data_IF_660238910810
#
_entry.id   IF_660238910810
#
_cell.length_a   1.000
_cell.length_b   1.000
_cell.length_c   1.000
_cell.angle_alpha   90.00
_cell.angle_beta   90.00
_cell.angle_gamma   90.00
#
_symmetry.space_group_name_H-M   'P 1'
#
loop_
_entity.id
_entity.type
_entity.pdbx_description
1 polymer ?
#
# COMPACT_ATOMS: atom_id res chain seq x y z
N UNK A 1 23.81 9.29 -21.69
CA UNK A 1 22.77 8.84 -20.32
C UNK A 1 21.96 8.21 -21.15
N UNK A 2 22.00 6.60 -20.65
CA UNK A 2 20.99 5.53 -21.15
C UNK A 2 19.55 6.11 -20.77
N UNK A 3 18.65 5.64 -21.44
CA UNK A 3 17.06 6.01 -21.13
C UNK A 3 16.98 4.72 -20.43
N UNK A 4 16.49 5.28 -18.90
CA UNK A 4 15.80 4.11 -18.14
C UNK A 4 14.75 4.04 -18.78
N UNK A 5 14.44 2.48 -19.16
CA UNK A 5 13.14 1.79 -19.57
C UNK A 5 12.19 2.26 -18.26
N UNK A 6 11.60 3.20 -18.34
CA UNK A 6 10.46 3.76 -17.07
C UNK A 6 9.16 2.67 -17.37
N UNK A 7 9.23 2.16 -18.77
CA UNK A 7 7.80 1.06 -18.67
C UNK A 7 8.27 0.16 -17.71
N UNK A 8 9.20 -0.60 -17.42
CA UNK A 8 8.98 -1.68 -16.40
C UNK A 8 9.36 -0.82 -14.68
N UNK A 9 8.94 0.04 -14.16
CA UNK A 9 8.74 0.16 -13.11
C UNK A 9 7.39 0.12 -12.36
N UNK A 10 6.39 0.47 -13.41
CA UNK A 10 4.82 0.38 -13.19
C UNK A 10 4.70 -1.19 -13.20
N UNK A 11 5.96 -2.06 -13.17
CA UNK A 11 5.55 -3.49 -13.03
C UNK A 11 5.09 -3.83 -11.43
N UNK A 12 3.68 -3.62 -11.27
CA UNK A 12 2.98 -4.36 -10.18
C UNK A 12 4.43 -4.47 -8.67
N UNK A 13 3.88 -2.73 -8.41
CA UNK A 13 4.73 -2.62 -7.14
C UNK A 13 3.49 -3.02 -5.62
N UNK A 14 4.57 -3.93 -5.48
CA UNK A 14 3.83 -4.61 -4.08
C UNK A 14 4.16 -3.60 -2.64
N UNK A 15 2.93 -3.23 -2.11
CA UNK A 15 2.89 -2.15 -1.14
C UNK A 15 3.54 -2.12 -0.04
N UNK A 16 3.73 -4.26 0.10
CA UNK A 16 5.01 -4.53 1.29
C UNK A 16 5.85 -3.69 0.69
N UNK A 17 6.57 -3.94 -0.24
CA UNK A 17 7.78 -4.27 -0.41
C UNK A 17 8.20 -2.36 -0.68
N UNK A 18 7.24 -1.43 -0.80
CA UNK A 18 7.41 -0.26 -0.91
C UNK A 18 7.48 0.27 0.32
N UNK A 19 6.76 -0.58 1.64
CA UNK A 19 6.76 -0.09 2.70
C UNK A 19 7.63 -0.08 3.59
N UNK A 20 8.13 -1.49 3.59
CA UNK A 20 9.96 -1.78 3.93
C UNK A 20 10.79 -0.40 3.44
N UNK A 21 10.57 -0.21 2.49
CA UNK A 21 12.00 0.32 2.30
C UNK A 21 11.98 2.01 2.44
N UNK A 22 10.89 1.99 3.14
CA UNK A 22 10.97 3.49 4.21
C UNK A 22 11.80 3.57 5.38
N UNK A 23 12.12 4.44 6.41
CA UNK A 23 13.11 4.70 7.12
C UNK A 23 12.39 3.68 8.29
N UNK A 24 12.74 3.29 8.97
CA UNK A 24 11.88 2.62 10.12
C UNK A 24 11.47 3.38 11.42
N UNK A 25 11.82 4.73 11.14
CA UNK A 25 11.06 5.71 12.16
C UNK A 25 9.73 5.67 11.20
N UNK A 26 9.57 6.00 10.11
CA UNK A 26 8.35 6.27 9.18
C UNK A 26 7.59 4.97 9.13
N UNK A 27 7.77 3.79 9.05
CA UNK A 27 7.39 2.79 8.83
C UNK A 27 6.43 2.61 10.20
N UNK A 28 7.41 2.56 11.01
CA UNK A 28 6.48 2.58 13.13
C UNK A 28 5.45 3.40 12.48
N UNK A 29 5.70 4.75 12.50
CA UNK A 29 4.79 5.89 12.86
C UNK A 29 3.49 5.90 11.92
N UNK A 30 3.61 5.30 10.80
CA UNK A 30 2.52 5.02 9.93
C UNK A 30 1.76 3.59 10.51
N UNK A 31 2.45 2.75 10.71
CA UNK A 31 1.85 1.54 11.59
C UNK A 31 1.10 1.63 12.82
N UNK A 32 1.49 2.52 13.41
CA UNK A 32 0.93 3.04 14.95
C UNK A 32 -0.45 4.15 14.31
N UNK A 33 -0.36 5.11 13.59
CA UNK A 33 -1.02 5.74 12.99
C UNK A 33 -2.59 4.93 12.57
N UNK A 34 -2.20 4.29 11.44
CA UNK A 34 -3.02 3.06 10.67
C UNK A 34 -3.90 2.09 11.89
N UNK A 35 -2.99 2.07 12.50
CA UNK A 35 -3.80 0.83 13.69
C UNK A 35 -4.43 1.76 14.30
N UNK A 36 -4.03 3.04 14.74
CA UNK A 36 -5.06 3.71 16.02
C UNK A 36 -6.47 4.19 15.42
N UNK A 37 -6.03 4.86 13.88
CA UNK A 37 -7.31 5.23 13.81
C UNK A 37 -8.28 4.20 12.78
N UNK A 38 -7.84 2.84 12.23
CA UNK A 38 -8.59 2.05 11.66
C UNK A 38 -8.75 1.05 12.62
N UNK A 39 -8.13 0.98 13.29
CA UNK A 39 -8.55 -0.12 14.56
C UNK A 39 -7.53 -1.42 13.98
N UNK A 40 -6.98 -1.63 12.45
CA UNK A 40 -6.58 -2.76 11.67
C UNK A 40 -5.58 -2.71 11.30
N UNK A 41 -4.55 -4.02 11.87
CA UNK A 41 -3.08 -3.64 11.37
C UNK A 41 -2.53 -4.12 10.45
N UNK A 42 -1.69 -2.99 9.69
CA UNK A 42 -1.35 -2.56 8.54
C UNK A 42 -0.80 -3.36 7.35
N UNK A 43 0.35 -4.19 7.91
CA UNK A 43 1.02 -4.95 7.33
C UNK A 43 0.10 -6.18 6.88
N UNK A 44 -0.89 -7.12 7.40
CA UNK A 44 -1.48 -8.16 6.61
C UNK A 44 -2.41 -7.21 5.95
N UNK A 45 -3.16 -6.34 5.70
CA UNK A 45 -3.21 -5.31 4.96
C UNK A 45 -2.27 -4.93 3.54
N UNK A 46 -1.35 -4.75 3.55
CA UNK A 46 -0.72 -4.81 2.67
C UNK A 46 -0.21 -5.28 2.00
N UNK A 47 0.05 -7.15 2.49
CA UNK A 47 -0.02 -8.11 1.89
C UNK A 47 -0.67 -8.93 1.13
N UNK A 48 -2.24 -8.21 2.17
CA UNK A 48 -3.30 -8.68 1.06
C UNK A 48 -3.48 -8.54 0.16
N UNK A 49 -3.70 -6.93 -0.24
CA UNK A 49 -3.36 -6.00 -1.03
C UNK A 49 -2.56 -6.45 -2.30
N UNK A 50 -1.21 -6.39 -1.97
CA UNK A 50 0.00 -6.56 -2.88
C UNK A 50 -0.38 -6.96 -4.18
N UNK A 51 -1.47 -8.09 -4.10
CA UNK A 51 -1.72 -8.94 -5.13
C UNK A 51 -3.14 -8.17 -5.90
N UNK A 52 -3.55 -7.76 -5.41
CA UNK A 52 -4.85 -6.71 -6.13
C UNK A 52 -4.77 -6.08 -7.37
N UNK A 53 -3.54 -5.15 -7.20
CA UNK A 53 -3.14 -4.35 -8.17
C UNK A 53 -2.78 -5.05 -9.45
N UNK A 54 -2.07 -5.84 -9.70
CA UNK A 54 -1.09 -7.03 -10.41
C UNK A 54 -2.68 -7.70 -10.97
N UNK A 55 -3.62 -8.47 -10.19
CA UNK A 55 -4.56 -9.12 -10.50
C UNK A 55 -5.78 -8.16 -11.20
N UNK A 56 -5.79 -6.82 -10.64
CA UNK A 56 -6.79 -6.44 -11.31
C UNK A 56 -6.58 -6.00 -12.79
N UNK A 57 -5.23 -5.99 -12.82
CA UNK A 57 -4.30 -5.22 -14.36
C UNK A 57 -4.37 -6.43 -15.43
N UNK A 58 -4.06 -7.40 -14.77
CA UNK A 58 -4.28 -8.59 -15.52
C UNK A 58 -5.40 -9.69 -15.38
N UNK A 59 -6.68 -9.31 -15.51
CA UNK A 59 -7.86 -9.34 -15.01
C UNK A 59 -8.92 -10.93 -15.68
N UNK A 60 -7.94 -11.07 -17.31
CA UNK A 60 -7.77 -11.80 -18.62
C UNK A 60 -7.29 -13.30 -18.05
N UNK A 61 -6.54 -13.54 -17.11
CA UNK A 61 -6.03 -14.50 -16.15
C UNK A 61 -6.59 -15.11 -15.40
N UNK A 62 -7.74 -14.67 -14.98
CA UNK A 62 -8.59 -15.23 -13.60
C UNK A 62 -10.28 -14.89 -13.30
N UNK A 63 -10.20 -15.71 -13.77
CA UNK A 63 -11.93 -16.24 -13.42
C UNK A 63 -12.45 -15.81 -11.90
N UNK A 64 -13.13 -15.22 -11.38
CA UNK A 64 -13.89 -14.89 -10.15
C UNK A 64 -13.20 -14.85 -8.96
N UNK A 65 -12.09 -13.89 -8.86
CA UNK A 65 -11.46 -13.41 -7.63
C UNK A 65 -12.62 -12.37 -6.78
N UNK A 66 -13.16 -12.56 -5.80
CA UNK A 66 -13.58 -11.83 -4.85
C UNK A 66 -12.77 -11.21 -4.30
N UNK A 67 -12.93 -10.05 -5.05
CA UNK A 67 -11.83 -8.69 -4.61
C UNK A 67 -12.54 -7.94 -2.76
N UNK A 68 -11.86 -8.10 -1.56
CA UNK A 68 -12.43 -7.24 -0.98
C UNK A 68 -12.31 -5.91 -0.74
N UNK A 69 -12.82 -5.05 -1.54
CA UNK A 69 -13.20 -3.83 -1.85
C UNK A 69 -13.65 -3.41 -0.49
N UNK A 70 -13.97 -3.22 0.17
CA UNK A 70 -13.58 -1.94 1.67
C UNK A 70 -12.15 -2.65 2.43
N UNK A 71 -11.78 -3.53 2.56
CA UNK A 71 -10.40 -3.92 2.89
C UNK A 71 -9.33 -2.36 1.62
N UNK A 72 -9.35 -2.25 0.33
CA UNK A 72 -9.13 -1.30 -0.26
C UNK A 72 -9.25 -0.22 0.04
N UNK A 73 -10.41 -0.25 0.84
CA UNK A 73 -10.94 1.59 0.98
C UNK A 73 -10.17 1.82 2.54
N UNK A 74 -10.18 0.63 3.28
CA UNK A 74 -9.83 1.07 4.48
C UNK A 74 -8.32 1.27 4.57
N UNK A 75 -8.14 0.75 3.47
CA UNK A 75 -6.45 0.70 3.53
C UNK A 75 -5.71 1.68 2.76
N UNK A 76 -6.73 2.68 1.80
CA UNK A 76 -6.26 3.93 0.85
C UNK A 76 -6.49 4.99 2.09
N UNK A 77 -7.55 5.00 3.03
CA UNK A 77 -8.18 5.81 3.73
C UNK A 77 -7.13 6.41 4.71
N UNK A 78 -6.80 5.00 5.43
CA UNK A 78 -6.02 5.06 6.65
C UNK A 78 -4.92 5.52 6.45
N UNK A 79 -4.00 5.01 5.42
CA UNK A 79 -2.59 5.49 4.43
C UNK A 79 -2.64 6.97 4.76
N UNK A 80 -3.85 7.36 4.06
CA UNK A 80 -3.75 8.98 3.71
C UNK A 80 -3.93 9.78 4.99
N UNK A 81 -4.80 9.20 5.48
CA UNK A 81 -4.76 9.79 7.13
C UNK A 81 -3.55 10.26 8.15
N UNK A 82 -3.00 8.36 7.71
CA UNK A 82 -1.49 8.22 8.66
C UNK A 82 -0.29 9.12 8.14
N UNK A 83 -0.05 9.02 7.26
CA UNK A 83 0.78 9.99 6.45
C UNK A 83 0.49 11.81 6.06
N UNK A 84 -0.10 11.64 6.29
CA UNK A 84 -0.74 13.49 6.47
C UNK A 84 -0.68 14.06 7.83
N UNK A 85 -1.02 13.13 8.75
CA UNK A 85 -0.78 13.73 10.42
C UNK A 85 0.62 13.34 10.41
N UNK A 86 1.43 12.61 10.23
CA UNK A 86 2.94 12.89 10.60
C UNK A 86 3.41 13.81 9.82
N UNK A 87 3.07 14.00 8.85
CA UNK A 87 3.51 15.32 7.83
C UNK A 87 3.54 16.90 8.56
N UNK A 88 2.37 16.65 9.17
CA UNK A 88 1.87 18.17 9.98
C UNK A 88 2.55 18.37 11.10
N UNK A 89 2.74 17.07 11.83
CA UNK A 89 3.26 16.64 13.37
C UNK A 89 5.53 17.03 13.15
N UNK A 90 5.39 16.49 11.96
CA UNK A 90 7.04 17.15 11.69
C UNK A 90 7.83 18.07 10.76
N UNK A 91 6.50 18.95 10.63
CA UNK A 91 7.22 19.86 9.63
C UNK A 91 6.80 21.17 10.50
#
# INVERSE_FOLDING_TARGET
MKAVNTESAVRGHDLYAIFTQLKPETQSAVETNFLTSTGTPLIPLLKKCSKYFSHGRYSFEQFGGSYYLSGVRDLAKGLLEAVRTYGIENE
#
